data_IF_944824687493
#
_entry.id   IF_944824687493
#
_cell.length_a   1.000
_cell.length_b   1.000
_cell.length_c   1.000
_cell.angle_alpha   90.00
_cell.angle_beta   90.00
_cell.angle_gamma   90.00
#
_symmetry.space_group_name_H-M   'P 1'
#
loop_
_entity.id
_entity.type
_entity.pdbx_description
1 polymer ?
#
# COMPACT_ATOMS: atom_id res chain seq x y z
N UNK A 1 6.73 20.10 -2.85
CA UNK A 1 7.07 19.21 -3.46
C UNK A 1 6.00 18.03 -4.02
N UNK A 2 5.66 17.46 -5.13
CA UNK A 2 4.78 16.81 -5.66
C UNK A 2 4.89 15.22 -5.23
N UNK A 3 3.62 14.95 -5.24
CA UNK A 3 3.31 13.51 -5.13
C UNK A 3 4.06 12.61 -5.09
N UNK A 4 4.58 12.40 -6.10
CA UNK A 4 5.79 11.06 -6.22
C UNK A 4 6.98 11.85 -5.94
N UNK A 5 7.88 12.94 -5.54
CA UNK A 5 8.82 13.11 -4.82
C UNK A 5 8.57 12.19 -3.79
N UNK A 6 7.24 12.77 -2.69
CA UNK A 6 6.93 12.74 -1.83
C UNK A 6 6.79 11.08 -0.96
N UNK A 7 6.32 10.75 -2.17
CA UNK A 7 6.24 8.95 -2.02
C UNK A 7 7.64 8.37 -2.53
N UNK A 8 8.28 8.93 -3.27
CA UNK A 8 9.93 8.30 -3.17
C UNK A 8 10.85 8.57 -2.22
N UNK A 9 10.66 9.93 -1.31
CA UNK A 9 11.21 9.74 -0.37
C UNK A 9 10.62 9.01 0.93
N UNK A 10 9.37 8.89 0.79
CA UNK A 10 9.61 8.19 2.32
C UNK A 10 10.09 6.66 2.09
N UNK A 11 9.34 5.92 0.62
CA UNK A 11 9.79 4.86 0.40
C UNK A 11 11.08 4.28 0.52
N UNK A 12 11.81 5.47 0.26
CA UNK A 12 13.63 5.46 0.06
C UNK A 12 13.97 5.37 1.36
N UNK A 13 13.25 6.24 2.32
CA UNK A 13 13.87 6.83 4.04
C UNK A 13 13.20 4.97 4.57
N UNK A 14 12.40 4.50 4.20
CA UNK A 14 12.16 2.97 4.66
C UNK A 14 13.31 2.02 4.44
N UNK A 15 13.76 1.74 3.47
CA UNK A 15 14.97 0.90 2.69
C UNK A 15 15.92 1.22 3.83
N UNK A 16 16.39 2.48 4.42
CA UNK A 16 17.92 2.76 5.81
C UNK A 16 17.11 2.15 6.67
N UNK A 17 15.86 2.18 7.19
CA UNK A 17 15.88 1.88 8.61
C UNK A 17 16.20 0.32 9.46
N UNK A 18 16.59 0.08 10.02
CA UNK A 18 17.23 -0.85 10.95
C UNK A 18 16.22 -1.82 11.63
N UNK A 19 14.79 -1.20 11.44
CA UNK A 19 13.66 -1.82 12.67
C UNK A 19 13.21 -2.39 11.56
N UNK A 20 12.71 -3.87 11.57
CA UNK A 20 11.91 -4.25 10.67
C UNK A 20 10.58 -4.15 11.23
N UNK A 21 9.94 -3.02 12.29
CA UNK A 21 8.98 -3.32 12.31
C UNK A 21 8.20 -1.79 11.74
N UNK A 22 9.61 -0.98 10.94
CA UNK A 22 9.31 -0.01 10.02
C UNK A 22 7.96 -0.18 8.96
N UNK A 23 7.21 1.30 8.93
CA UNK A 23 5.84 1.10 8.08
C UNK A 23 5.77 2.44 7.39
N UNK A 24 5.10 2.71 6.15
CA UNK A 24 4.70 3.95 5.56
C UNK A 24 3.28 3.76 5.31
N UNK A 25 2.63 4.56 5.37
CA UNK A 25 0.98 4.75 4.96
C UNK A 25 1.22 5.79 4.05
N UNK A 26 0.86 5.95 2.92
CA UNK A 26 -0.14 6.90 1.74
C UNK A 26 -1.58 6.99 1.46
N UNK A 27 -1.85 8.46 2.04
CA UNK A 27 -3.56 8.27 2.40
C UNK A 27 -4.05 9.65 1.91
N UNK A 28 -5.20 9.39 1.01
CA UNK A 28 -5.38 10.42 0.50
C UNK A 28 -6.27 11.60 1.74
N UNK A 29 -6.04 12.67 2.28
CA UNK A 29 -6.56 13.33 3.56
C UNK A 29 -7.88 13.32 3.41
N UNK A 30 -8.94 13.42 2.71
CA UNK A 30 -9.90 13.76 2.57
C UNK A 30 -11.24 12.86 2.73
N UNK A 31 -10.51 11.65 1.78
CA UNK A 31 -11.20 9.97 2.32
C UNK A 31 -11.02 9.11 2.79
N UNK A 32 -9.27 9.04 3.43
CA UNK A 32 -8.82 8.20 3.97
C UNK A 32 -8.61 6.76 3.16
N UNK A 33 -8.77 7.12 2.15
CA UNK A 33 -8.59 6.00 0.79
C UNK A 33 -6.51 5.41 0.97
N UNK A 34 -6.34 4.57 1.35
CA UNK A 34 -4.62 4.77 1.43
C UNK A 34 -3.72 3.05 1.25
N UNK A 35 -2.65 3.22 1.33
CA UNK A 35 -1.66 2.82 0.91
C UNK A 35 -1.15 2.22 2.25
N UNK A 36 -0.26 0.81 1.95
CA UNK A 36 0.58 0.40 2.92
C UNK A 36 1.98 0.31 2.44
N UNK A 37 3.06 0.28 2.95
CA UNK A 37 4.32 -0.11 3.01
C UNK A 37 4.94 0.02 4.20
N UNK A 38 5.74 -1.86 4.46
CA UNK A 38 6.76 -2.20 4.84
C UNK A 38 7.89 -2.42 4.43
N UNK A 39 9.03 -2.32 4.97
CA UNK A 39 10.76 -2.79 4.61
C UNK A 39 11.32 -2.37 5.08
N UNK A 40 12.65 -2.58 5.13
CA UNK A 40 14.05 -2.51 6.18
C UNK A 40 15.48 -2.41 5.33
N UNK A 41 16.15 -2.04 6.04
CA UNK A 41 17.44 -2.25 5.20
C UNK A 41 17.92 -3.53 5.11
N UNK A 42 17.04 -4.52 5.54
CA UNK A 42 17.18 -5.67 5.31
C UNK A 42 16.32 -6.92 4.62
N UNK A 43 14.82 -5.77 4.34
CA UNK A 43 13.83 -6.55 3.60
C UNK A 43 13.45 -5.51 2.51
N UNK A 44 12.77 -5.91 1.58
CA UNK A 44 12.29 -5.40 0.65
C UNK A 44 10.84 -4.68 0.72
N UNK A 45 10.73 -2.94 -0.24
CA UNK A 45 9.45 -2.57 0.10
C UNK A 45 8.44 -3.97 -0.34
N UNK A 46 7.32 -3.84 0.94
CA UNK A 46 5.95 -4.48 0.83
C UNK A 46 5.33 -3.80 0.91
N UNK A 47 4.33 -4.13 -0.94
CA UNK A 47 3.03 -3.13 -0.20
C UNK A 47 1.86 -3.54 0.33
N UNK A 48 1.12 -3.76 0.97
CA UNK A 48 -0.08 -3.75 1.33
C UNK A 48 -1.54 -2.95 0.77
N UNK A 49 -1.96 -3.19 0.33
CA UNK A 49 -3.65 -2.75 -0.43
C UNK A 49 -4.82 -3.45 0.54
N UNK A 50 -5.43 -3.08 1.71
CA UNK A 50 -6.39 -3.95 2.33
C UNK A 50 -7.78 -3.89 1.20
N UNK A 51 -8.38 -5.21 0.80
CA UNK A 51 -9.66 -5.04 0.07
C UNK A 51 -11.10 -4.47 1.06
N UNK A 52 -10.90 -4.52 2.14
CA UNK A 52 -12.11 -3.94 2.80
C UNK A 52 -12.26 -1.97 3.02
N UNK A 53 -10.72 -1.69 2.57
CA UNK A 53 -10.78 -0.34 2.06
C UNK A 53 -11.58 0.15 1.09
N UNK A 54 -12.00 -0.49 0.11
CA UNK A 54 -12.50 -0.46 -1.54
C UNK A 54 -13.87 -0.65 -1.25
N UNK A 55 -14.53 0.40 -2.04
CA UNK A 55 -15.72 -0.61 -2.38
C UNK A 55 -15.54 -1.31 -3.66
N UNK A 56 -17.05 -2.14 -3.96
CA UNK A 56 -17.32 -3.32 -4.68
C UNK A 56 -16.15 -3.05 -6.54
N UNK A 57 -16.92 -1.80 -7.29
CA UNK A 57 -16.23 -0.99 -7.93
C UNK A 57 -14.23 -1.14 -8.19
N UNK A 58 -13.82 -0.23 -6.86
CA UNK A 58 -12.38 -0.17 -6.78
C UNK A 58 -12.30 -1.37 -6.68
N UNK A 59 -12.27 -2.65 -5.67
CA UNK A 59 -12.22 -4.02 -5.92
C UNK A 59 -12.11 -4.97 -7.06
N UNK A 60 -12.50 -4.76 -8.19
CA UNK A 60 -12.08 -5.64 -9.12
C UNK A 60 -11.50 -4.45 -10.01
N UNK A 61 -11.58 -3.22 -10.26
CA UNK A 61 -10.06 -2.45 -11.14
C UNK A 61 -8.82 -3.11 -10.44
N UNK A 62 -8.97 -2.63 -8.70
CA UNK A 62 -7.70 -3.86 -7.81
C UNK A 62 -7.12 -4.63 -8.61
N UNK A 63 -8.26 -6.14 -8.86
CA UNK A 63 -8.09 -6.88 -9.33
C UNK A 63 -7.11 -6.89 -10.96
N UNK A 64 -8.33 -6.12 -11.93
CA UNK A 64 -7.22 -6.32 -12.79
C UNK A 64 -6.18 -5.25 -12.80
N UNK A 65 -5.74 -4.72 -12.03
CA UNK A 65 -4.72 -3.97 -11.98
C UNK A 65 -3.26 -4.92 -11.57
N UNK A 66 -3.95 -5.49 -10.40
CA UNK A 66 -2.62 -6.57 -9.86
C UNK A 66 -2.79 -8.16 -10.15
N UNK A 67 -3.60 -8.29 -10.93
CA UNK A 67 -3.80 -9.66 -12.14
C UNK A 67 -2.73 -9.41 -12.95
N UNK A 68 -2.02 -8.03 -13.63
CA UNK A 68 -1.21 -7.26 -14.82
C UNK A 68 0.23 -7.66 -14.18
N UNK A 69 0.30 -7.18 -12.67
CA UNK A 69 1.19 -7.60 -12.44
C UNK A 69 1.65 -9.06 -11.91
N UNK A 70 1.39 -9.61 -11.71
CA UNK A 70 1.09 -11.20 -11.54
C UNK A 70 0.58 -11.32 -10.18
N UNK A 71 -0.11 -10.70 -9.41
CA UNK A 71 -0.28 -10.80 -8.02
C UNK A 71 -1.91 -11.69 -8.18
N UNK A 72 -1.81 -12.59 -7.27
CA UNK A 72 -3.25 -13.12 -6.83
C UNK A 72 -3.40 -12.33 -5.37
N UNK A 73 -4.31 -12.13 -4.67
CA UNK A 73 -4.49 -11.01 -3.58
C UNK A 73 -4.87 -12.54 -2.83
N UNK A 74 -4.71 -12.92 -1.39
CA UNK A 74 -4.22 -13.21 -0.09
C UNK A 74 -5.57 -12.92 0.68
N UNK A 75 -5.92 -14.20 1.52
CA UNK A 75 -6.89 -14.03 2.52
C UNK A 75 -5.66 -14.51 3.51
N UNK A 76 -6.09 -13.49 5.05
CA UNK A 76 -5.19 -13.22 6.07
C UNK A 76 -6.67 -13.29 6.98
N UNK A 77 -6.42 -13.94 8.05
CA UNK A 77 -6.75 -13.42 9.83
C UNK A 77 -7.00 -12.59 9.71
N UNK A 78 -7.85 -12.04 10.49
CA UNK A 78 -8.14 -10.61 11.18
C UNK A 78 -8.15 -11.10 12.74
N UNK A 79 -7.41 -10.51 13.75
CA UNK A 79 -7.13 -10.50 14.55
C UNK A 79 -7.95 -9.80 15.81
N UNK A 80 -9.02 -10.25 16.70
CA UNK A 80 -9.33 -9.19 17.50
C UNK A 80 -8.00 -8.46 18.49
N UNK A 81 -7.06 -9.07 18.63
CA UNK A 81 -5.67 -8.60 19.06
C UNK A 81 -4.15 -9.40 18.80
N UNK A 82 -3.47 -8.82 18.61
CA UNK A 82 -1.63 -9.52 18.38
C UNK A 82 -2.18 -11.17 18.74
N UNK A 83 -1.49 -12.04 17.98
CA UNK A 83 -1.66 -13.44 18.69
C UNK A 83 -3.69 -14.19 19.07
N UNK A 84 -4.36 -12.92 19.13
CA UNK A 84 -5.71 -13.51 19.65
C UNK A 84 -6.68 -14.94 18.74
N UNK A 85 -7.67 -14.56 18.59
CA UNK A 85 -9.27 -15.11 17.99
C UNK A 85 -8.69 -14.39 16.82
N UNK A 86 -9.36 -15.31 15.66
CA UNK A 86 -9.75 -14.98 14.17
C UNK A 86 -11.74 -14.43 14.64
N UNK A 87 -11.56 -13.36 14.28
CA UNK A 87 -12.58 -12.36 14.01
C UNK A 87 -12.88 -11.87 12.48
N UNK A 88 -12.32 -12.29 11.73
CA UNK A 88 -12.84 -12.08 10.11
C UNK A 88 -11.85 -12.80 9.39
N UNK A 89 -11.84 -12.32 8.43
CA UNK A 89 -10.90 -12.88 6.95
C UNK A 89 -10.84 -11.41 6.20
N UNK A 90 -9.72 -11.33 6.05
CA UNK A 90 -9.07 -10.16 5.11
C UNK A 90 -8.53 -10.18 3.86
N UNK A 91 -9.20 -10.25 2.73
CA UNK A 91 -8.55 -10.50 1.26
C UNK A 91 -6.98 -8.98 1.20
N UNK A 92 -6.09 -9.21 0.81
CA UNK A 92 -5.03 -7.74 1.00
C UNK A 92 -4.51 -8.49 -0.52
N UNK A 93 -4.49 -7.45 -1.30
CA UNK A 93 -3.11 -7.39 -2.41
C UNK A 93 -1.56 -6.99 -2.04
N UNK A 94 -1.09 -7.89 -1.81
CA UNK A 94 0.40 -7.94 -1.78
C UNK A 94 1.20 -8.05 -2.70
N UNK A 95 2.01 -7.42 -2.53
CA UNK A 95 3.65 -6.84 -3.92
C UNK A 95 4.62 -6.69 -3.19
N UNK A 96 5.70 -7.41 -3.43
CA UNK A 96 7.16 -7.10 -3.02
C UNK A 96 7.48 -6.32 -4.12
N UNK A 97 8.58 -5.60 -3.89
CA UNK A 97 9.13 -4.17 -4.84
C UNK A 97 10.84 -4.46 -4.56
N UNK A 98 11.51 -4.60 -5.63
CA UNK A 98 12.88 -4.38 -5.32
C UNK A 98 13.50 -2.97 -5.57
N UNK A 99 12.78 -2.01 -5.90
CA UNK A 99 12.52 -0.44 -6.66
C UNK A 99 11.73 0.26 -6.32
N UNK A 100 12.64 0.95 -5.63
CA UNK A 100 11.25 2.51 -4.87
C UNK A 100 11.02 2.95 -6.05
N UNK A 101 11.02 3.22 -7.57
CA UNK A 101 10.63 3.57 -8.78
C UNK A 101 9.39 3.00 -9.19
N UNK A 102 9.52 1.57 -9.08
CA UNK A 102 8.71 0.55 -9.09
C UNK A 102 7.19 0.58 -8.46
N UNK A 103 7.92 0.70 -7.19
CA UNK A 103 6.82 1.31 -6.07
C UNK A 103 5.96 2.18 -5.98
N UNK A 104 6.55 3.56 -6.14
CA UNK A 104 6.18 4.55 -5.87
C UNK A 104 4.84 5.00 -7.48
N UNK A 105 5.24 4.58 -9.05
CA UNK A 105 4.84 4.15 -9.87
C UNK A 105 3.54 3.07 -9.07
N UNK A 106 3.71 1.98 -8.72
CA UNK A 106 1.97 1.30 -8.15
C UNK A 106 1.42 2.27 -7.52
N UNK A 107 2.13 2.83 -6.62
CA UNK A 107 1.05 4.05 -5.59
C UNK A 107 0.62 5.14 -6.64
N UNK A 108 1.20 5.30 -7.79
CA UNK A 108 0.16 6.69 -8.46
C UNK A 108 -0.57 6.09 -9.36
N UNK A 109 -0.44 4.32 -9.70
CA UNK A 109 -1.41 3.79 -10.60
C UNK A 109 -2.94 3.73 -9.40
N UNK A 110 -2.41 2.81 -8.52
CA UNK A 110 -3.69 2.79 -7.40
C UNK A 110 -4.30 4.17 -6.98
N UNK A 111 -3.61 5.25 -6.86
CA UNK A 111 -4.34 6.31 -6.57
C UNK A 111 -5.10 6.89 -7.69
N UNK A 112 -4.75 6.91 -8.82
CA UNK A 112 -5.42 6.83 -10.22
C UNK A 112 -6.54 6.33 -10.71
N UNK A 113 -5.80 4.77 -10.73
CA UNK A 113 -6.78 3.73 -11.64
C UNK A 113 -7.90 3.36 -10.74
N UNK A 114 -7.31 3.20 -9.69
CA UNK A 114 -8.10 2.22 -8.72
C UNK A 114 -8.83 3.33 -8.11
N UNK A 115 -8.77 4.02 -7.30
CA UNK A 115 -9.30 5.35 -5.94
C UNK A 115 -10.09 6.33 -7.43
N UNK A 116 -9.39 6.80 -8.49
CA UNK A 116 -9.91 7.55 -9.86
C UNK A 116 -9.24 8.64 -9.25
N UNK A 117 -8.31 9.14 -8.23
CA UNK A 117 -7.96 10.08 -7.82
C UNK A 117 -6.97 11.36 -9.27
N UNK A 118 -6.88 12.79 -9.32
CA UNK A 118 -6.18 13.07 -9.92
C UNK A 118 -5.02 13.06 -9.74
N UNK A 119 -3.94 13.17 -10.44
CA UNK A 119 -2.31 12.84 -10.05
C UNK A 119 -1.86 13.86 -8.91
N UNK A 120 -2.29 15.02 -8.89
CA UNK A 120 -2.37 16.67 -7.54
C UNK A 120 -3.11 16.25 -6.39
N UNK A 121 -3.97 15.38 -6.13
CA UNK A 121 -4.51 14.86 -4.89
C UNK A 121 -3.85 15.24 -4.04
N UNK A 122 -4.25 15.35 -2.43
CA UNK A 122 -3.61 16.00 -1.35
C UNK A 122 -2.98 14.43 -0.76
N UNK A 123 -2.31 14.21 -0.82
CA UNK A 123 -1.41 13.26 -0.18
C UNK A 123 -0.70 13.50 1.21
N UNK A 124 -1.23 12.69 2.55
CA UNK A 124 -0.24 12.70 3.12
C UNK A 124 0.37 11.18 3.40
N UNK A 125 1.61 11.77 4.43
CA UNK A 125 2.91 10.50 4.36
C UNK A 125 2.92 10.23 5.70
N UNK A 126 2.32 9.18 6.70
CA UNK A 126 2.75 8.57 7.57
C UNK A 126 3.55 7.92 8.11
N UNK A 127 4.95 7.91 8.32
CA UNK A 127 6.06 7.32 8.92
C UNK A 127 6.38 6.23 10.13
N UNK A 128 6.39 5.42 10.28
CA UNK A 128 6.50 4.91 12.08
C UNK A 128 8.01 4.47 11.64
#
# INVERSE_FOLDING_TARGET
MDNRSKITAALSSLLVRRSDDAFVIIEHSETQKFVQFAGSATELLVLDLPSQTLSETEFYIAVELFRKMGVIGIDHDVLDKPGGKVVGQQFSFNKTFRSVDAATRTVEDIFAIVYGFPADCNLEITEN
#
